data_IF_984060488971
#
_entry.id   IF_984060488971
#
_cell.length_a   1.000
_cell.length_b   1.000
_cell.length_c   1.000
_cell.angle_alpha   90.00
_cell.angle_beta   90.00
_cell.angle_gamma   90.00
#
_symmetry.space_group_name_H-M   'P 1'
#
loop_
_entity.id
_entity.type
_entity.pdbx_description
1 polymer ?
#
# COMPACT_ATOMS: atom_id res chain seq x y z
N UNK A 1 17.34 10.62 5.88
CA UNK A 1 16.03 11.06 5.67
C UNK A 1 15.47 10.32 4.99
N UNK A 2 13.72 10.09 5.12
CA UNK A 2 12.86 9.78 4.57
C UNK A 2 12.49 10.08 3.70
N UNK A 3 12.09 10.01 2.14
CA UNK A 3 11.32 10.73 1.79
C UNK A 3 9.90 11.24 1.78
N UNK A 4 9.53 12.77 2.12
CA UNK A 4 8.25 13.00 2.53
C UNK A 4 6.73 11.91 1.93
N UNK A 5 7.49 11.80 0.55
CA UNK A 5 6.38 10.80 -0.44
C UNK A 5 5.97 9.71 -0.07
N UNK A 6 7.24 8.91 0.87
CA UNK A 6 6.75 7.45 1.01
C UNK A 6 5.87 7.29 2.14
N UNK A 7 4.91 6.73 2.59
CA UNK A 7 4.13 6.53 3.92
C UNK A 7 4.86 6.11 4.60
N UNK A 8 4.27 6.04 5.89
CA UNK A 8 4.95 5.71 7.49
C UNK A 8 4.76 4.36 7.92
N UNK A 9 3.76 4.23 7.35
CA UNK A 9 2.63 3.24 7.48
C UNK A 9 1.95 2.66 6.66
N UNK A 10 1.67 1.10 6.94
CA UNK A 10 0.39 0.85 5.85
C UNK A 10 -1.02 0.50 7.28
N UNK A 11 -2.17 1.41 6.54
CA UNK A 11 -3.24 0.66 7.64
C UNK A 11 -4.65 -0.14 6.39
N UNK A 12 -5.31 -0.24 6.86
CA UNK A 12 -6.61 -1.16 6.24
C UNK A 12 -6.61 -0.58 4.48
N UNK A 13 -7.35 0.78 4.99
CA UNK A 13 -7.38 1.84 3.88
C UNK A 13 -6.28 2.86 3.70
N UNK A 14 -5.94 3.12 2.63
CA UNK A 14 -4.13 4.20 2.46
C UNK A 14 -4.83 4.60 1.51
N UNK A 15 -4.35 6.04 1.63
CA UNK A 15 -4.04 7.14 0.67
C UNK A 15 -3.24 7.16 -0.12
N UNK A 16 -2.61 7.21 -1.13
CA UNK A 16 -1.51 7.53 -1.90
C UNK A 16 -1.57 8.72 -2.33
N UNK A 17 -0.89 9.59 -2.83
CA UNK A 17 -0.81 10.68 -3.62
C UNK A 17 -0.13 10.28 -4.55
N UNK A 18 -0.24 10.98 -5.87
CA UNK A 18 0.68 10.07 -6.95
C UNK A 18 1.87 9.83 -7.12
N UNK A 19 2.59 11.09 -6.34
CA UNK A 19 4.03 11.12 -5.49
C UNK A 19 4.34 10.05 -5.22
N UNK A 20 3.55 9.45 -3.97
CA UNK A 20 3.78 8.20 -3.48
C UNK A 20 3.55 6.81 -3.74
N UNK A 21 2.34 7.18 -4.46
CA UNK A 21 2.27 5.72 -5.57
C UNK A 21 3.48 5.36 -6.62
N UNK A 22 4.49 6.78 -7.24
CA UNK A 22 5.11 6.80 -7.82
C UNK A 22 6.79 6.27 -6.83
N UNK A 23 6.37 6.65 -5.89
CA UNK A 23 7.83 6.47 -4.74
C UNK A 23 7.73 4.54 -4.75
N UNK A 24 6.21 4.31 -3.96
CA UNK A 24 6.56 2.58 -4.21
C UNK A 24 6.57 1.83 -4.81
N UNK A 25 6.32 2.83 -6.11
CA UNK A 25 6.15 1.65 -7.05
C UNK A 25 5.14 1.02 -7.84
N UNK A 26 3.84 2.15 -7.49
CA UNK A 26 2.13 0.97 -7.56
C UNK A 26 1.71 2.66 -8.68
N UNK A 27 0.99 1.85 -9.88
CA UNK A 27 0.80 -0.02 -9.51
C UNK A 27 1.76 -0.62 -10.57
N UNK A 28 2.11 -1.72 -10.25
CA UNK A 28 2.46 -2.63 -11.10
C UNK A 28 1.40 -3.78 -11.48
N UNK A 29 1.17 -3.61 -12.81
CA UNK A 29 -0.04 -4.38 -13.27
C UNK A 29 0.07 -5.79 -12.70
N UNK A 30 1.33 -6.53 -13.34
CA UNK A 30 1.49 -7.87 -12.69
C UNK A 30 1.55 -8.21 -11.29
N UNK A 31 1.89 -7.40 -10.67
CA UNK A 31 2.20 -7.62 -9.27
C UNK A 31 0.86 -7.38 -8.30
N UNK A 32 -0.13 -6.40 -8.91
CA UNK A 32 -0.88 -5.61 -8.09
C UNK A 32 -2.35 -5.83 -8.51
N UNK A 33 -2.24 -7.25 -9.35
CA UNK A 33 -3.79 -7.15 -9.46
C UNK A 33 -4.95 -7.43 -8.44
N UNK A 34 -4.69 -8.02 -7.23
CA UNK A 34 -5.52 -8.08 -6.35
C UNK A 34 -5.80 -6.88 -5.43
N UNK A 35 -4.33 -6.03 -5.47
CA UNK A 35 -5.05 -4.66 -4.73
C UNK A 35 -5.58 -3.74 -5.71
N UNK A 36 -5.37 -3.48 -7.38
CA UNK A 36 -6.14 -3.00 -8.34
C UNK A 36 -7.33 -3.13 -7.67
N UNK A 37 -8.10 -4.67 -7.37
CA UNK A 37 -9.14 -4.63 -7.18
C UNK A 37 -10.34 -4.26 -6.47
N UNK A 38 -9.40 -3.72 -5.62
CA UNK A 38 -9.74 -3.06 -4.20
C UNK A 38 -9.37 -1.40 -4.20
N UNK A 39 -8.71 -1.20 -5.32
CA UNK A 39 -8.37 0.11 -5.21
C UNK A 39 -9.49 1.37 -6.22
N UNK A 40 -9.21 2.37 -6.38
CA UNK A 40 -9.85 3.83 -7.09
C UNK A 40 -8.82 4.89 -6.91
N UNK A 41 -8.69 5.56 -8.16
CA UNK A 41 -8.25 6.51 -8.44
C UNK A 41 -8.78 7.97 -8.03
N UNK A 42 -8.15 9.18 -7.52
CA UNK A 42 -8.56 9.99 -7.03
C UNK A 42 -8.79 11.50 -8.27
N UNK A 43 -9.52 11.88 -7.77
CA UNK A 43 -9.57 12.74 -8.97
C UNK A 43 -8.41 13.81 -8.93
N UNK A 44 -7.33 13.87 -8.17
CA UNK A 44 -6.22 14.31 -8.10
C UNK A 44 -4.86 12.99 -8.84
N UNK A 45 -5.02 12.47 -9.29
CA UNK A 45 -4.74 11.10 -9.55
C UNK A 45 -4.03 10.42 -8.85
N UNK A 46 -4.23 10.68 -7.51
CA UNK A 46 -3.49 9.29 -6.37
C UNK A 46 -4.33 8.21 -6.19
N UNK A 47 -4.44 7.51 -5.23
CA UNK A 47 -5.30 5.97 -5.07
C UNK A 47 -5.40 5.92 -3.97
N UNK A 48 -6.82 5.49 -3.53
CA UNK A 48 -7.33 5.13 -2.20
C UNK A 48 -7.03 3.33 -2.22
N UNK A 49 -6.44 2.50 -1.75
CA UNK A 49 -6.44 1.35 -1.80
C UNK A 49 -6.97 0.28 -0.29
N UNK A 50 -7.70 -0.34 -0.36
CA UNK A 50 -8.11 -1.51 0.80
C UNK A 50 -7.09 -2.89 1.01
N UNK A 51 -6.49 -2.98 1.91
CA UNK A 51 -5.64 -4.53 1.74
C UNK A 51 -6.23 -5.49 1.79
N UNK A 52 -8.02 -5.44 2.30
CA UNK A 52 -9.07 -6.54 2.61
C UNK A 52 -10.37 -5.80 2.34
N UNK A 53 -10.90 -6.59 1.69
CA UNK A 53 -12.07 -6.36 1.73
C UNK A 53 -12.73 -5.87 3.02
N UNK A 54 -12.85 -6.49 3.92
CA UNK A 54 -13.16 -6.03 5.31
C UNK A 54 -12.49 -5.47 6.03
N UNK A 55 -12.61 -4.21 7.29
CA UNK A 55 -11.59 -3.81 7.98
C UNK A 55 -10.56 -4.88 8.45
N UNK A 56 -9.37 -4.09 8.49
CA UNK A 56 -8.25 -5.12 9.02
C UNK A 56 -8.50 -5.04 10.59
N UNK A 57 -8.27 -7.11 10.38
CA UNK A 57 -8.27 -7.27 11.88
C UNK A 57 -6.91 -8.19 12.17
N UNK A 58 -6.41 -7.71 13.24
CA UNK A 58 -4.64 -8.37 13.10
C UNK A 58 -5.21 -10.11 14.10
N UNK A 59 -6.36 -9.96 14.85
CA UNK A 59 -6.33 -11.40 15.49
C UNK A 59 -6.55 -12.13 13.83
N UNK A 60 -7.06 -12.15 12.79
CA UNK A 60 -7.48 -13.02 11.37
C UNK A 60 -6.17 -12.92 11.22
N UNK A 61 -5.94 -14.38 10.77
CA UNK A 61 -4.39 -14.84 9.99
C UNK A 61 -4.21 -14.48 8.74
N UNK A 62 -5.51 -14.48 7.91
CA UNK A 62 -5.60 -14.05 6.59
C UNK A 62 -5.43 -12.08 6.32
N UNK A 63 -5.78 -11.48 6.96
CA UNK A 63 -6.10 -10.22 7.34
C UNK A 63 -4.55 -9.99 7.54
N UNK A 64 -3.87 -10.19 8.67
CA UNK A 64 -2.15 -10.25 9.08
C UNK A 64 -1.63 -10.65 7.97
N UNK A 65 -2.05 -12.30 7.00
CA UNK A 65 -1.00 -12.08 5.68
C UNK A 65 -0.97 -11.37 4.66
N UNK A 66 -2.35 -10.94 4.50
CA UNK A 66 -2.55 -9.63 3.78
C UNK A 66 -1.00 -8.25 3.47
N UNK A 67 -1.58 -7.74 5.17
CA UNK A 67 -0.60 -6.85 5.38
C UNK A 67 0.97 -7.39 5.45
N UNK A 68 1.21 -8.46 5.77
CA UNK A 68 2.98 -8.92 5.87
C UNK A 68 3.34 -9.02 4.01
N UNK A 69 2.38 -9.21 2.91
CA UNK A 69 2.74 -9.28 1.88
C UNK A 69 2.47 -7.82 0.99
N UNK A 70 1.70 -7.19 1.92
CA UNK A 70 1.75 -5.85 1.52
C UNK A 70 3.10 -4.99 2.03
N UNK A 71 3.52 -5.51 2.78
CA UNK A 71 5.04 -4.72 3.74
C UNK A 71 5.98 -5.34 2.58
N UNK A 72 5.73 -6.54 1.63
CA UNK A 72 7.02 -7.65 1.55
C UNK A 72 6.93 -6.60 -0.18
N UNK A 73 6.00 -6.25 -0.54
CA UNK A 73 5.16 -5.62 -1.64
C UNK A 73 6.30 -3.97 -1.66
N UNK A 74 6.21 -3.35 -0.87
CA UNK A 74 6.40 -1.89 -0.67
C UNK A 74 7.86 -1.92 0.50
N UNK A 75 8.71 -2.16 0.24
CA UNK A 75 9.52 -2.23 1.40
C UNK A 75 10.27 -0.79 1.63
N UNK A 76 9.94 0.03 0.77
CA UNK A 76 10.49 1.27 1.86
C UNK A 76 9.52 1.93 2.67
N UNK A 77 7.98 1.41 2.51
CA UNK A 77 7.23 2.04 3.41
C UNK A 77 7.50 1.34 4.86
N UNK A 78 7.76 2.54 5.80
CA UNK A 78 8.22 3.17 7.19
C UNK A 78 9.75 2.66 7.23
N UNK A 79 10.39 3.36 5.81
CA UNK A 79 11.62 3.20 5.84
C UNK A 79 12.42 2.04 6.75
N UNK A 80 12.07 0.95 6.14
CA UNK A 80 12.79 -0.45 6.32
C UNK A 80 13.56 -0.78 4.92
N UNK A 81 13.66 -0.15 4.40
CA UNK A 81 14.52 -0.04 3.33
C UNK A 81 15.82 0.90 3.53
N UNK A 82 16.86 0.11 3.86
CA UNK A 82 17.73 0.65 4.13
C UNK A 82 18.77 0.85 2.58
N UNK A 83 18.21 1.92 1.48
CA UNK A 83 19.09 1.68 0.40
C UNK A 83 20.59 2.13 0.88
#
# INVERSE_FOLDING_TARGET
>A
MHSPEIPHRLGWLNYWSAAAAQAIGFPDAARDADLLSRARRTATGGWIVSLTEAPLDLDNPEHLGALKRAYERFPEIGGRSTL
#
